data_IF_841718980219
#
_entry.id   IF_841718980219
#
_cell.length_a   1.000
_cell.length_b   1.000
_cell.length_c   1.000
_cell.angle_alpha   90.00
_cell.angle_beta   90.00
_cell.angle_gamma   90.00
#
_symmetry.space_group_name_H-M   'P 1'
#
loop_
_entity.id
_entity.type
_entity.pdbx_description
1 polymer ?
#
# COMPACT_ATOMS: atom_id res chain seq x y z
N UNK A 1 10.59 16.80 1.19
CA UNK A 1 9.44 15.97 1.11
C UNK A 1 9.88 15.19 -0.07
N UNK A 2 9.57 13.76 -0.16
CA UNK A 2 9.37 12.70 -0.58
C UNK A 2 8.67 12.96 -1.99
N UNK A 3 9.41 13.02 -3.46
CA UNK A 3 7.93 13.66 -4.55
C UNK A 3 7.67 12.00 -5.46
N UNK A 4 7.42 11.36 -4.36
CA UNK A 4 6.75 10.14 -4.48
C UNK A 4 5.38 9.55 -4.29
N UNK A 5 4.48 8.37 -5.16
CA UNK A 5 3.54 8.11 -4.47
C UNK A 5 3.68 6.69 -3.59
N UNK A 6 3.53 6.61 -3.04
CA UNK A 6 3.11 4.90 -2.04
C UNK A 6 2.10 4.34 -2.19
N UNK A 7 2.22 3.08 -2.98
CA UNK A 7 1.46 2.01 -3.33
C UNK A 7 1.57 0.92 -2.11
N UNK A 8 0.43 0.73 -1.35
CA UNK A 8 0.59 -0.22 -0.60
C UNK A 8 -0.20 -1.47 -0.99
N UNK A 9 0.43 -2.40 -1.77
CA UNK A 9 -0.47 -3.45 -2.32
C UNK A 9 -1.13 -4.75 -1.31
N UNK A 10 -1.99 -5.66 -1.83
CA UNK A 10 -2.95 -6.62 -0.99
C UNK A 10 -1.88 -7.46 -0.91
N UNK A 11 -2.24 -8.92 -0.20
CA UNK A 11 -1.33 -10.01 -0.34
C UNK A 11 -1.80 -10.78 -1.00
N UNK A 12 -0.80 -11.15 -1.56
CA UNK A 12 -0.58 -11.94 -3.50
C UNK A 12 -1.03 -13.68 -2.94
N UNK A 13 -1.63 -14.02 -4.13
CA UNK A 13 -2.17 -15.58 -4.14
C UNK A 13 -1.54 -16.44 -3.54
N UNK A 14 -0.55 -16.66 -3.38
CA UNK A 14 0.60 -16.96 -2.62
C UNK A 14 0.44 -16.50 -0.60
N UNK A 15 0.00 -16.03 -0.04
CA UNK A 15 -0.03 -15.65 0.76
C UNK A 15 -1.05 -16.25 1.49
N UNK A 16 -1.45 -17.32 2.17
CA UNK A 16 -2.35 -18.17 2.97
C UNK A 16 -2.29 -18.29 4.39
N UNK A 17 -3.61 -17.66 5.05
CA UNK A 17 -3.34 -17.72 6.43
C UNK A 17 -5.19 -19.26 6.50
N UNK A 18 -5.34 -20.10 6.78
CA UNK A 18 -6.34 -20.42 6.99
C UNK A 18 -7.12 -20.59 8.16
N UNK A 19 -8.42 -20.01 7.88
CA UNK A 19 -9.14 -19.48 8.76
C UNK A 19 -9.21 -18.23 9.46
N UNK A 20 -8.56 -17.57 9.03
CA UNK A 20 -8.50 -15.89 9.19
C UNK A 20 -9.17 -14.91 8.35
N UNK A 21 -8.29 -15.81 6.80
CA UNK A 21 -8.71 -14.77 5.45
C UNK A 21 -10.23 -14.63 4.98
N UNK A 22 -10.93 -15.61 5.87
CA UNK A 22 -12.29 -15.49 5.62
C UNK A 22 -13.00 -14.62 6.00
N UNK A 23 -12.25 -13.70 7.08
CA UNK A 23 -12.93 -12.73 7.56
C UNK A 23 -12.56 -11.47 7.03
N UNK A 24 -11.21 -11.41 6.94
CA UNK A 24 -10.30 -10.55 6.47
C UNK A 24 -8.77 -10.23 6.22
N UNK A 25 -8.80 -9.08 5.23
CA UNK A 25 -7.40 -9.92 4.80
C UNK A 25 -6.05 -9.95 5.13
N UNK A 26 -5.21 -10.11 5.24
CA UNK A 26 -3.75 -10.85 5.42
C UNK A 26 -3.15 -9.56 6.19
N UNK A 27 -3.58 -7.93 5.73
CA UNK A 27 -2.65 -6.80 6.19
C UNK A 27 -3.75 -6.15 7.45
N UNK A 28 -4.63 -6.70 7.55
CA UNK A 28 -5.61 -6.24 8.37
C UNK A 28 -5.44 -7.35 10.16
N UNK A 29 -4.56 -8.36 9.60
CA UNK A 29 -3.84 -8.97 11.08
C UNK A 29 -3.83 -8.17 12.39
N UNK A 30 -4.06 -8.58 13.34
CA UNK A 30 -2.95 -8.08 14.47
C UNK A 30 -2.06 -8.19 14.76
N UNK A 31 -1.05 -7.45 14.94
CA UNK A 31 0.52 -7.72 15.55
C UNK A 31 0.28 -6.88 16.87
N UNK A 32 1.22 -7.91 17.94
CA UNK A 32 1.40 -7.27 19.10
C UNK A 32 0.46 -6.81 19.89
N UNK A 33 -0.84 -7.14 19.42
CA UNK A 33 -1.85 -6.58 20.57
C UNK A 33 -2.48 -5.43 20.20
N UNK A 34 -1.98 -4.83 19.23
CA UNK A 34 -2.25 -3.01 19.00
C UNK A 34 -2.17 -2.65 17.57
N UNK A 35 -1.23 -3.18 16.94
CA UNK A 35 -0.95 -2.95 15.67
C UNK A 35 -1.88 -3.77 14.77
N UNK A 36 -1.41 -3.77 13.06
CA UNK A 36 -2.07 -4.66 11.93
C UNK A 36 -1.04 -4.20 11.25
N UNK A 37 -0.84 -5.77 10.34
CA UNK A 37 0.50 -5.75 9.49
C UNK A 37 0.34 -4.44 8.51
N UNK A 38 -0.60 -3.81 8.39
CA UNK A 38 -0.63 -2.48 7.32
C UNK A 38 0.24 -1.38 7.74
N UNK A 39 -0.01 -1.25 8.87
CA UNK A 39 0.65 -0.14 9.82
C UNK A 39 2.22 0.42 9.87
N UNK A 40 2.97 -1.03 9.43
CA UNK A 40 4.42 -0.82 8.92
C UNK A 40 4.82 0.03 8.02
N UNK A 41 3.82 -1.19 6.40
CA UNK A 41 4.21 0.17 5.76
C UNK A 41 3.87 1.60 5.19
N UNK A 42 2.59 1.89 6.04
CA UNK A 42 1.91 2.70 5.79
C UNK A 42 2.88 3.97 6.76
N UNK A 43 3.29 3.46 7.75
CA UNK A 43 4.02 4.52 8.46
C UNK A 43 5.81 4.20 8.18
N UNK A 44 6.46 3.76 7.32
CA UNK A 44 7.09 3.88 6.94
C UNK A 44 7.18 4.67 5.81
N UNK A 45 6.47 4.78 4.75
CA UNK A 45 6.04 5.88 3.81
C UNK A 45 6.04 6.77 4.46
N UNK A 46 4.87 6.83 5.80
CA UNK A 46 4.41 8.59 5.99
C UNK A 46 6.23 9.27 6.51
N UNK A 47 6.65 8.55 7.39
CA UNK A 47 7.78 8.87 8.38
C UNK A 47 8.95 9.27 7.02
N UNK A 48 9.21 8.95 5.91
CA UNK A 48 10.27 8.97 4.97
C UNK A 48 9.51 10.16 4.25
N UNK A 49 8.61 10.43 4.52
CA UNK A 49 7.41 11.93 3.90
C UNK A 49 6.93 11.39 2.46
N UNK A 50 6.98 10.27 2.34
CA UNK A 50 5.56 9.97 1.11
C UNK A 50 4.37 9.79 1.89
N UNK A 51 3.34 11.31 1.39
CA UNK A 51 1.98 11.40 2.38
C UNK A 51 0.94 11.14 1.49
N UNK A 52 1.58 10.90 -0.20
CA UNK A 52 -0.04 10.08 -1.19
C UNK A 52 0.23 8.85 -0.82
N UNK A 53 -0.64 7.94 -0.47
CA UNK A 53 -0.40 6.36 -0.24
C UNK A 53 -2.21 6.25 -0.56
N UNK A 54 -1.82 4.78 -1.43
CA UNK A 54 -2.57 3.91 -1.88
C UNK A 54 -2.33 2.75 -1.40
N UNK A 55 -3.92 2.39 -1.04
CA UNK A 55 -3.61 0.77 -0.25
C UNK A 55 -4.42 0.37 -1.19
N UNK A 56 -4.27 -0.97 -2.05
CA UNK A 56 -4.99 -1.83 -2.68
C UNK A 56 -5.32 -2.74 -1.66
N UNK A 57 -6.61 -3.38 -1.85
CA UNK A 57 -7.85 -4.13 -1.45
C UNK A 57 -8.41 -5.43 -2.00
N UNK A 58 -8.39 -6.32 -2.29
CA UNK A 58 -9.01 -7.84 -3.11
C UNK A 58 -10.35 -7.62 -2.30
N UNK A 59 -10.43 -7.89 -1.16
CA UNK A 59 -11.21 -8.81 -0.48
C UNK A 59 -11.66 -8.08 0.98
N UNK A 60 -12.58 -8.32 1.34
CA UNK A 60 -13.45 -7.53 2.71
C UNK A 60 -13.01 -6.34 3.37
N UNK A 61 -12.48 -5.15 2.35
CA UNK A 61 -12.20 -4.23 2.36
C UNK A 61 -12.65 -3.39 4.35
N UNK A 62 -13.40 -3.83 4.80
CA UNK A 62 -14.15 -3.23 6.38
C UNK A 62 -13.74 -2.84 6.96
N UNK A 63 -12.85 -3.88 7.64
CA UNK A 63 -11.94 -3.99 8.71
C UNK A 63 -10.79 -2.81 8.65
N UNK A 64 -10.32 -3.22 7.49
CA UNK A 64 -9.32 -2.33 6.71
C UNK A 64 -9.49 -1.07 7.09
N UNK A 65 -10.33 -0.11 6.06
CA UNK A 65 -11.61 0.73 6.18
C UNK A 65 -11.40 1.39 7.43
N UNK A 66 -12.25 0.41 8.47
CA UNK A 66 -12.22 1.04 10.03
C UNK A 66 -10.79 1.47 10.79
N UNK A 67 -10.02 0.00 10.34
CA UNK A 67 -8.78 0.58 11.13
C UNK A 67 -7.75 2.25 10.39
N UNK A 68 -7.93 1.82 9.05
CA UNK A 68 -7.02 3.00 8.69
C UNK A 68 -7.67 4.35 9.21
N UNK A 69 -8.82 4.74 8.78
CA UNK A 69 -10.17 6.36 8.29
C UNK A 69 -9.56 6.91 7.55
N UNK A 70 -8.86 8.00 8.70
CA UNK A 70 -8.63 9.04 7.71
C UNK A 70 -7.21 8.98 7.67
N UNK A 71 -6.25 8.68 7.86
CA UNK A 71 -4.46 8.40 7.56
C UNK A 71 -4.65 9.16 8.81
N UNK A 72 -4.89 10.06 9.81
CA UNK A 72 -4.62 10.67 11.25
C UNK A 72 -3.64 10.02 11.60
N UNK A 73 -3.76 8.47 12.12
CA UNK A 73 -2.61 7.97 13.00
C UNK A 73 -0.96 7.61 12.51
N UNK A 74 -1.12 8.26 11.31
CA UNK A 74 0.35 8.30 10.41
C UNK A 74 0.89 9.15 10.09
N UNK A 75 0.18 10.59 10.78
CA UNK A 75 0.56 11.76 10.56
C UNK A 75 0.15 12.32 9.05
N UNK A 76 -0.33 11.52 8.23
CA UNK A 76 -0.76 12.01 7.08
C UNK A 76 -1.78 13.08 7.07
N UNK A 77 -1.40 14.47 7.21
CA UNK A 77 -2.39 15.37 6.64
C UNK A 77 -2.98 15.90 5.95
N UNK A 78 -4.22 15.82 5.90
CA UNK A 78 -5.02 15.82 4.77
C UNK A 78 -5.28 17.48 4.14
N UNK A 79 -4.21 18.20 4.21
CA UNK A 79 -3.69 19.56 4.02
C UNK A 79 -2.44 19.07 2.75
N UNK A 80 -1.94 18.13 3.01
CA UNK A 80 -0.45 17.72 2.61
C UNK A 80 -0.59 16.32 1.63
N UNK A 81 -1.50 15.68 2.41
CA UNK A 81 -1.47 14.21 1.92
C UNK A 81 -2.88 13.63 1.71
N UNK A 82 -2.56 12.35 1.14
CA UNK A 82 -4.28 11.33 1.37
C UNK A 82 -3.71 10.34 1.32
N UNK A 83 -5.00 8.87 1.99
CA UNK A 83 -4.15 8.11 2.27
C UNK A 83 -6.14 7.46 1.68
N UNK A 84 -5.73 6.73 0.49
CA UNK A 84 -7.04 6.26 -0.51
C UNK A 84 -6.89 4.46 -0.14
N UNK A 85 -7.85 4.04 -0.17
CA UNK A 85 -8.04 2.42 -0.10
C UNK A 85 -8.83 2.62 -1.69
N UNK A 86 -8.07 1.66 -2.74
CA UNK A 86 -8.73 1.52 -3.77
C UNK A 86 -8.59 -0.26 -3.69
N UNK A 87 -10.51 -0.66 -4.72
CA UNK A 87 -9.94 -2.03 -4.85
C UNK A 87 -8.69 -2.55 -5.77
N UNK A 88 -8.37 -3.97 -5.65
CA UNK A 88 -7.37 -4.01 -6.57
C UNK A 88 -7.73 -4.76 -7.57
N UNK A 89 -9.05 -5.15 -8.25
CA UNK A 89 -9.31 -6.21 -9.08
C UNK A 89 -11.27 -5.21 -9.18
N UNK A 90 -11.65 -5.49 -10.73
CA UNK A 90 -12.95 -5.48 -11.04
C UNK A 90 -13.59 -6.91 -10.21
N UNK A 91 -14.98 -6.54 -9.83
CA UNK A 91 -15.71 -7.46 -9.57
C UNK A 91 -15.94 -8.65 -10.18
N UNK A 92 -15.81 -8.55 -11.78
CA UNK A 92 -16.07 -9.27 -12.96
C UNK A 92 -14.77 -10.00 -13.08
N UNK A 93 -13.97 -10.09 -12.48
CA UNK A 93 -12.53 -10.61 -13.16
C UNK A 93 -11.96 -11.81 -12.44
N UNK A 94 -11.49 -12.86 -12.97
CA UNK A 94 -11.43 -14.26 -12.36
C UNK A 94 -10.18 -14.18 -11.63
N UNK A 95 -10.37 -14.73 -10.36
CA UNK A 95 -8.90 -15.12 -9.67
C UNK A 95 -7.96 -15.65 -10.34
N UNK A 96 -7.98 -16.72 -10.99
CA UNK A 96 -6.96 -17.19 -11.89
C UNK A 96 -5.38 -16.11 -12.36
N UNK A 97 -6.22 -14.88 -12.80
CA UNK A 97 -5.12 -13.71 -13.37
C UNK A 97 -5.28 -12.63 -12.26
N UNK A 98 -5.55 -12.63 -11.16
CA UNK A 98 -5.22 -11.68 -9.82
C UNK A 98 -3.95 -12.00 -9.49
N UNK A 99 -2.90 -11.10 -10.22
CA UNK A 99 -1.41 -10.26 -10.19
C UNK A 99 -1.36 -8.84 -9.84
N UNK A 100 -0.45 -8.32 -9.16
CA UNK A 100 0.16 -7.51 -9.08
C UNK A 100 0.12 -6.14 -10.14
N UNK A 101 0.30 -6.45 -11.19
CA UNK A 101 0.60 -6.10 -12.75
C UNK A 101 -0.85 -5.28 -12.89
N UNK A 102 -1.87 -7.06 -12.80
CA UNK A 102 -2.90 -6.05 -13.35
C UNK A 102 -3.87 -4.91 -12.33
N UNK A 103 -3.78 -5.14 -10.95
CA UNK A 103 -4.24 -4.43 -9.75
C UNK A 103 -3.51 -2.91 -9.89
N UNK A 104 -1.73 -2.59 -10.40
CA UNK A 104 -1.89 -1.46 -11.32
C UNK A 104 -2.49 -1.21 -12.06
N UNK A 105 -2.76 -1.84 -13.18
CA UNK A 105 -3.05 -1.34 -14.17
C UNK A 105 -4.32 -0.98 -14.62
N UNK A 106 -5.53 -2.01 -13.82
CA UNK A 106 -7.00 -1.49 -13.34
C UNK A 106 -6.68 -0.24 -12.68
N UNK A 107 -6.00 0.51 -11.64
CA UNK A 107 -5.73 1.39 -10.93
C UNK A 107 -4.83 2.42 -11.35
N UNK A 108 -4.30 2.47 -12.70
CA UNK A 108 -3.40 3.50 -13.64
C UNK A 108 -4.26 4.55 -13.20
N UNK A 109 -5.14 5.07 -13.92
CA UNK A 109 -5.70 5.99 -13.94
C UNK A 109 -5.44 6.94 -12.64
N UNK A 110 -5.84 6.57 -11.94
CA UNK A 110 -5.55 6.97 -9.75
C UNK A 110 -4.66 6.95 -9.70
N UNK A 111 -3.34 6.58 -10.50
CA UNK A 111 -2.13 6.59 -10.12
C UNK A 111 -1.31 7.48 -11.04
N UNK A 112 -1.61 8.04 -11.66
CA UNK A 112 -1.54 8.57 -12.93
C UNK A 112 -2.24 10.17 -12.67
N UNK A 113 -3.46 10.25 -11.98
CA UNK A 113 -3.82 11.20 -11.42
C UNK A 113 -3.15 12.15 -10.06
N UNK A 114 -2.71 11.36 -9.76
CA UNK A 114 -1.71 11.99 -8.15
C UNK A 114 -0.64 12.62 -9.09
N UNK A 115 0.00 12.35 -9.93
CA UNK A 115 1.04 13.29 -10.99
C UNK A 115 2.27 13.71 -9.63
N UNK A 116 2.77 12.01 -9.75
CA UNK A 116 4.00 12.29 -8.80
C UNK A 116 4.87 11.53 -9.69
N UNK A 117 6.47 12.19 -9.77
CA UNK A 117 7.32 11.46 -10.79
C UNK A 117 8.20 10.42 -10.71
N UNK A 118 7.68 9.32 -9.34
CA UNK A 118 7.87 8.01 -8.69
C UNK A 118 7.04 7.52 -7.85
N UNK A 119 7.04 6.55 -7.97
CA UNK A 119 6.34 5.24 -7.11
C UNK A 119 6.88 4.33 -6.78
N UNK A 120 6.63 4.05 -4.75
CA UNK A 120 7.08 3.43 -3.87
C UNK A 120 6.11 2.50 -4.15
N UNK A 121 6.43 1.34 -4.64
CA UNK A 121 5.46 -0.19 -4.15
C UNK A 121 6.21 -1.26 -2.68
N UNK A 122 5.22 -1.38 -2.27
CA UNK A 122 5.30 -2.00 -0.67
C UNK A 122 4.26 -3.29 -0.42
N UNK A 123 4.73 -3.88 0.31
CA UNK A 123 3.81 -5.46 0.45
C UNK A 123 3.02 -4.90 1.64
N UNK A 124 1.62 -5.45 1.62
CA UNK A 124 0.64 -4.56 2.80
C UNK A 124 0.97 -5.77 4.19
N UNK A 125 1.44 -6.97 3.94
CA UNK A 125 2.09 -8.14 4.96
C UNK A 125 2.91 -8.35 5.89
N UNK A 126 4.03 -6.83 5.23
CA UNK A 126 5.37 -7.52 6.06
C UNK A 126 5.68 -6.51 7.08
N UNK A 127 5.78 -6.76 7.75
CA UNK A 127 7.10 -6.32 9.58
C UNK A 127 8.30 -5.46 9.15
N UNK A 128 8.60 -4.89 8.62
CA UNK A 128 9.93 -3.98 8.42
C UNK A 128 10.44 -2.86 8.97
N UNK A 129 11.22 -2.39 8.59
CA UNK A 129 11.61 -0.85 9.26
C UNK A 129 12.62 -0.41 7.62
N UNK A 130 11.71 0.72 6.57
CA UNK A 130 12.46 0.98 5.51
C UNK A 130 12.92 2.72 5.99
N UNK A 131 13.84 3.00 5.21
CA UNK A 131 13.45 4.37 5.07
C UNK A 131 13.70 5.14 3.57
N UNK A 132 12.18 5.04 3.25
CA UNK A 132 12.06 5.33 1.63
C UNK A 132 12.81 6.19 0.95
N UNK A 133 13.06 7.59 1.64
CA UNK A 133 13.94 8.91 1.12
C UNK A 133 15.40 8.32 0.69
N UNK A 134 15.82 7.66 1.37
CA UNK A 134 17.15 6.96 1.32
C UNK A 134 17.16 6.61 0.37
N UNK A 135 16.51 5.35 0.03
CA UNK A 135 16.12 4.61 -1.10
C UNK A 135 16.01 5.69 -2.52
N UNK A 136 14.85 6.32 -1.98
CA UNK A 136 14.54 6.88 -3.21
C UNK A 136 15.91 7.87 -3.98
N UNK A 137 16.46 8.68 -3.06
CA UNK A 137 17.65 9.12 -3.27
C UNK A 137 18.83 8.08 -3.73
N UNK A 138 18.82 6.93 -3.47
CA UNK A 138 19.66 6.33 -4.49
C UNK A 138 18.96 6.00 -6.11
N UNK A 139 17.98 5.77 -5.64
CA UNK A 139 17.02 5.22 -7.09
C UNK A 139 17.07 6.95 -8.30
N UNK A 140 16.91 7.35 -7.50
CA UNK A 140 17.50 8.89 -9.07
C UNK A 140 18.94 8.75 -9.30
N UNK A 141 19.66 8.89 -8.22
CA UNK A 141 21.17 8.68 -8.78
C UNK A 141 21.62 7.58 -9.54
N UNK A 142 21.02 6.33 -9.40
CA UNK A 142 21.33 5.30 -10.02
C UNK A 142 20.98 5.49 -11.28
N UNK A 143 20.08 6.47 -11.97
CA UNK A 143 19.40 6.43 -13.19
C UNK A 143 18.45 5.63 -13.80
N UNK A 144 18.24 4.53 -12.58
CA UNK A 144 17.32 3.29 -12.98
C UNK A 144 16.14 3.00 -13.03
N UNK A 145 15.30 2.89 -14.10
CA UNK A 145 13.90 2.74 -14.25
C UNK A 145 13.34 1.92 -12.79
N UNK A 146 13.45 0.76 -12.55
CA UNK A 146 13.74 0.47 -11.55
C UNK A 146 14.46 -0.17 -10.18
N UNK A 147 14.44 -0.09 -8.82
CA UNK A 147 15.19 -0.56 -8.12
C UNK A 147 14.66 -1.34 -6.80
N UNK A 148 15.34 -2.32 -6.73
CA UNK A 148 14.69 -2.96 -5.89
C UNK A 148 15.25 -3.39 -4.56
#
# INVERSE_FOLDING_TARGET
>A
MCNAIGIVNYEGPNVQVKGMQDYRPVSAFSFLGRYRLVDFPISNLSNSGVNHIKVFVKTNPRSLLEHLGTGRHYNINSKRGKLHILPAKSMDENDFYSNDINSYMYNMQAIEDANYPYVVLTPSHFVFRQDFSALLDTHIESGADITM
#
